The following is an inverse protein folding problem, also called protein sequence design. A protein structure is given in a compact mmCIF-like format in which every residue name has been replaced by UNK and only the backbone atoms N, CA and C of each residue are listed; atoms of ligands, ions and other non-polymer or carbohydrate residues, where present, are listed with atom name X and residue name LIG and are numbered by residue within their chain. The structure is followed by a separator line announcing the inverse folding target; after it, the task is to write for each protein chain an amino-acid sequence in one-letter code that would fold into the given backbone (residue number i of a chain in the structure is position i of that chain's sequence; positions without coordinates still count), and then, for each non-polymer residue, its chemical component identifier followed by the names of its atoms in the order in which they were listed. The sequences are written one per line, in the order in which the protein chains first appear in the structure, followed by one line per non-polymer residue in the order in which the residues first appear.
data_IF_787967251986
#
_entry.id   IF_787967251986
#
_cell.length_a   1.000
_cell.length_b   1.000
_cell.length_c   1.000
_cell.angle_alpha   90.00
_cell.angle_beta   90.00
_cell.angle_gamma   90.00
#
_symmetry.space_group_name_H-M   'P 1'
#
loop_
_entity.id
_entity.type
_entity.pdbx_description
1 polymer ?
#
# COMPACT_ATOMS: atom_id res chain seq x y z
N UNK A 1 -3.41 -16.17 10.19
CA UNK A 1 -4.82 -15.20 9.64
C UNK A 1 -5.64 -16.22 8.23
N UNK A 2 -7.01 -15.76 8.69
CA UNK A 2 -7.76 -16.86 7.81
C UNK A 2 -8.07 -15.94 6.48
N UNK A 3 -8.57 -16.17 5.43
CA UNK A 3 -8.88 -15.55 4.31
C UNK A 3 -9.68 -13.93 4.52
N UNK A 4 -10.78 -14.36 5.29
CA UNK A 4 -11.56 -13.33 5.95
C UNK A 4 -10.83 -12.67 6.04
N UNK A 5 -10.41 -12.37 7.62
CA UNK A 5 -9.52 -11.70 8.45
C UNK A 5 -8.83 -10.89 7.49
N UNK A 6 -8.13 -11.19 6.79
CA UNK A 6 -7.17 -10.82 6.13
C UNK A 6 -7.87 -9.50 4.80
N UNK A 7 -8.67 -10.07 4.29
CA UNK A 7 -9.10 -9.14 3.03
C UNK A 7 -10.03 -8.31 3.86
N UNK A 8 -10.79 -8.19 5.12
CA UNK A 8 -11.24 -7.28 6.13
C UNK A 8 -10.27 -6.34 6.79
N UNK A 9 -8.65 -6.73 6.84
CA UNK A 9 -7.86 -5.71 7.36
C UNK A 9 -7.32 -5.01 5.74
N UNK A 10 -7.37 -5.70 4.57
CA UNK A 10 -7.01 -5.25 3.87
C UNK A 10 -8.20 -3.66 3.09
N UNK A 11 -9.38 -4.14 3.77
CA UNK A 11 -10.77 -3.32 3.60
C UNK A 11 -10.33 -1.89 4.45
N UNK A 12 -9.54 -1.96 5.39
CA UNK A 12 -9.82 -1.08 6.33
C UNK A 12 -8.16 -0.45 5.81
N UNK A 13 -7.20 -0.89 5.63
CA UNK A 13 -5.90 -0.47 5.10
C UNK A 13 -6.02 0.11 4.36
N UNK A 14 -6.61 0.12 2.81
CA UNK A 14 -6.48 0.77 1.47
C UNK A 14 -6.76 2.01 1.62
N UNK A 15 -8.24 2.39 2.29
CA UNK A 15 -8.43 3.82 2.83
C UNK A 15 -7.26 4.98 3.11
N UNK A 16 -7.07 4.30 4.34
CA UNK A 16 -5.49 4.75 5.21
C UNK A 16 -4.92 5.03 4.57
N UNK A 17 -3.78 4.07 3.35
CA UNK A 17 -3.28 4.44 2.82
C UNK A 17 -3.13 5.12 1.28
N UNK A 18 -4.37 5.69 1.05
CA UNK A 18 -5.24 6.81 -0.34
C UNK A 18 -5.30 7.93 0.99
N UNK A 19 -5.23 8.22 1.65
CA UNK A 19 -5.51 9.26 2.38
C UNK A 19 -4.14 9.68 2.84
N UNK A 20 -3.24 8.71 3.41
CA UNK A 20 -1.51 9.41 3.16
C UNK A 20 -0.95 9.52 1.56
N UNK A 21 -1.13 9.15 0.70
CA UNK A 21 -0.82 9.63 -0.35
C UNK A 21 -1.45 11.06 -0.48
N UNK A 22 -2.49 11.21 -0.37
CA UNK A 22 -3.35 12.44 -1.22
C UNK A 22 -2.74 13.73 -0.08
N UNK A 23 -2.01 13.28 1.51
CA UNK A 23 -1.89 14.50 2.22
C UNK A 23 0.07 14.67 1.92
N UNK A 24 0.43 13.97 1.59
CA UNK A 24 2.26 13.68 1.19
C UNK A 24 2.52 14.40 -0.35
N UNK A 25 1.73 13.34 -1.17
CA UNK A 25 1.90 13.79 -2.60
C UNK A 25 1.05 14.92 -3.07
N UNK A 26 -0.56 15.15 -2.40
CA UNK A 26 -1.03 16.13 -3.44
C UNK A 26 -2.02 15.37 -4.70
N UNK A 27 -1.88 14.05 -4.48
CA UNK A 27 -2.46 13.55 -5.80
C UNK A 27 -4.38 14.28 -5.01
N UNK A 28 -5.68 13.66 -6.18
CA UNK A 28 -6.94 13.44 -5.61
C UNK A 28 -7.46 12.37 -4.97
N UNK A 29 -7.89 12.36 -4.48
CA UNK A 29 -8.61 10.72 -3.75
C UNK A 29 -8.51 9.54 -4.27
N UNK A 30 -9.53 9.96 -6.03
CA UNK A 30 -9.78 9.38 -7.13
C UNK A 30 -8.34 8.54 -7.68
N UNK A 31 -7.49 9.87 -8.07
CA UNK A 31 -5.80 9.28 -8.56
C UNK A 31 -5.13 8.54 -7.77
N UNK A 32 -5.17 9.23 -6.55
CA UNK A 32 -4.92 8.09 -5.69
C UNK A 32 -4.59 6.77 -5.10
N UNK A 33 -6.28 6.52 -5.46
CA UNK A 33 -6.68 4.97 -5.41
C UNK A 33 -6.24 4.10 -6.42
N UNK A 34 -6.28 5.37 -7.59
CA UNK A 34 -6.31 4.59 -8.98
C UNK A 34 -4.85 3.94 -9.14
N UNK A 35 -3.92 5.02 -8.60
CA UNK A 35 -2.29 4.87 -8.92
C UNK A 35 -1.79 4.07 -7.91
N UNK A 36 -2.82 3.68 -6.64
CA UNK A 36 -2.36 2.92 -5.72
C UNK A 36 -2.61 1.13 -6.18
N UNK A 37 -4.09 1.22 -6.81
CA UNK A 37 -4.45 0.08 -7.08
C UNK A 37 -3.47 -0.72 -8.46
N UNK A 38 -3.20 -0.13 -9.59
CA UNK A 38 -1.99 -0.13 -10.63
C UNK A 38 -0.50 -0.78 -9.82
N UNK A 39 -0.62 -0.12 -8.80
CA UNK A 39 0.99 -0.40 -8.24
C UNK A 39 1.04 -1.58 -7.93
N UNK A 40 2.73 -2.44 -8.09
CA UNK A 40 2.92 -3.55 -7.95
C UNK A 40 3.31 -3.54 -6.27
N UNK A 41 3.35 -2.56 -5.53
CA UNK A 41 3.16 -2.70 -4.02
C UNK A 41 1.57 -3.19 -3.98
N UNK A 42 0.62 -2.90 -4.57
CA UNK A 42 -0.72 -3.17 -4.05
C UNK A 42 -1.09 -4.88 -4.68
N UNK A 43 -0.44 -5.41 -5.95
CA UNK A 43 -0.15 -6.48 -6.16
C UNK A 43 0.37 -7.50 -5.13
N UNK A 44 1.56 -7.21 -4.31
CA UNK A 44 2.10 -7.65 -3.45
C UNK A 44 1.74 -7.37 -2.06
N UNK A 45 0.68 -6.70 -1.88
CA UNK A 45 0.02 -6.36 -0.95
C UNK A 45 -1.60 -7.00 -0.26
N UNK A 46 -1.94 -7.53 -1.48
CA UNK A 46 -2.85 -8.33 -1.67
C UNK A 46 -2.58 -10.33 -1.67
N UNK A 47 -1.29 -10.25 -1.64
CA UNK A 47 -0.67 -11.71 -1.16
C UNK A 47 -0.19 -11.92 0.27
N UNK A 48 -1.23 -12.48 1.04
CA UNK A 48 -0.96 -12.78 2.31
C UNK A 48 0.09 -13.29 2.70
N UNK A 49 1.25 -14.23 1.93
CA UNK A 49 2.70 -14.46 2.46
C UNK A 49 3.37 -13.22 2.49
N UNK A 50 3.20 -11.92 1.46
CA UNK A 50 4.05 -11.34 2.03
C UNK A 50 4.52 -10.15 2.93
N UNK A 51 3.03 -10.41 4.06
CA UNK A 51 3.13 -9.47 5.41
C UNK A 51 3.48 -8.08 5.10
N UNK A 52 3.09 -7.38 4.19
CA UNK A 52 2.91 -5.90 3.71
C UNK A 52 2.05 -5.63 4.75
N UNK A 53 1.17 -6.02 4.72
CA UNK A 53 -0.27 -5.34 5.53
C UNK A 53 0.03 -5.18 7.56
N UNK A 54 1.63 -5.78 7.80
CA UNK A 54 1.53 -5.19 8.91
C UNK A 54 2.82 -3.68 8.97
N UNK A 55 2.88 -3.19 8.07
CA UNK A 55 3.54 -2.12 7.68
C UNK A 55 2.28 -0.92 7.99
N UNK A 56 2.64 0.17 8.41
CA UNK A 56 1.89 1.36 8.56
C UNK A 56 1.50 1.76 7.42
N UNK A 57 0.15 2.41 7.18
CA UNK A 57 -0.56 3.21 6.39
C UNK A 57 0.53 4.15 5.56
N UNK A 58 1.51 4.76 6.71
CA UNK A 58 2.72 5.57 5.80
C UNK A 58 3.63 5.44 5.49
N UNK A 59 4.15 3.99 5.83
CA UNK A 59 5.17 3.07 5.46
C UNK A 59 4.56 2.78 3.92
N UNK A 60 3.46 1.82 3.65
CA UNK A 60 2.95 1.65 2.57
C UNK A 60 2.86 2.95 1.26
N UNK A 61 2.41 4.03 1.75
CA UNK A 61 2.45 5.56 1.14
C UNK A 61 3.82 5.31 0.68
N UNK A 62 5.02 5.28 1.42
CA UNK A 62 6.21 5.72 0.64
C UNK A 62 6.61 5.02 0.50
N UNK A 63 6.67 3.35 0.38
CA UNK A 63 7.27 2.22 -0.92
C UNK A 63 6.85 2.42 -1.85
N UNK A 64 4.78 2.84 -1.87
CA UNK A 64 4.02 3.44 -2.87
C UNK A 64 4.86 4.58 -4.14
N UNK A 65 5.16 5.63 -3.61
CA UNK A 65 5.48 6.89 -4.21
C UNK A 65 7.43 6.40 -4.56
N UNK A 66 7.99 5.76 -3.50
CA UNK A 66 9.49 5.06 -3.91
C UNK A 66 9.09 4.10 -5.60
N UNK A 67 8.15 3.34 -5.15
CA UNK A 67 7.95 2.63 -6.85
C UNK A 67 7.87 3.53 -7.89
N UNK A 68 6.86 4.46 -7.82
CA UNK A 68 6.44 5.52 -8.77
C UNK A 68 7.62 6.36 -9.31
N UNK A 69 8.97 6.90 -8.29
CA UNK A 69 9.87 7.34 -8.49
C UNK A 69 10.85 6.85 -9.40
N UNK A 70 10.86 5.44 -9.13
CA UNK A 70 12.53 4.55 -9.28
C UNK A 70 12.05 3.43 -10.70
N UNK A 71 10.62 2.88 -10.65
CA UNK A 71 9.93 1.76 -10.85
C UNK A 71 10.46 0.29 -10.16
N UNK A 72 10.86 0.72 -9.15
CA UNK A 72 11.26 -0.34 -8.41
C UNK A 72 10.83 -0.71 -6.67
N UNK A 73 10.36 -1.46 -6.59
CA UNK A 73 10.29 -1.99 -4.59
C UNK A 73 11.36 -2.35 -4.39
N UNK A 74 11.78 -1.66 -2.98
CA UNK A 74 12.48 -2.78 -2.06
C UNK A 74 11.75 -2.85 -0.54
N UNK A 75 11.39 -4.00 -0.83
CA UNK A 75 10.58 -3.83 0.48
C UNK A 75 11.84 -3.87 1.87
N UNK A 76 11.26 -3.66 2.86
CA UNK A 76 12.22 -3.57 4.63
C UNK A 76 12.46 -5.20 4.69
N UNK A 77 13.67 -5.49 5.00
CA UNK A 77 13.58 -6.64 5.39
C UNK A 77 13.28 -6.94 6.86
N UNK A 78 12.42 -7.54 7.14
CA UNK A 78 11.45 -7.76 8.24
C UNK A 78 12.59 -8.17 9.71
N UNK A 79 12.26 -7.01 10.73
CA UNK A 79 13.20 -7.11 11.95
C UNK A 79 12.79 -7.73 12.94
#
# INVERSE_FOLDING_TARGET
MSEIEFKSTLQMLVPMVVQNICSEYGLSEYDALMALYESKLYSDLEREPTKLWHLSPLALAELWHQEIETGKIVYPEEA
#
